data_IF_987610320567
#
_entry.id   IF_987610320567
#
_cell.length_a   1.000
_cell.length_b   1.000
_cell.length_c   1.000
_cell.angle_alpha   90.00
_cell.angle_beta   90.00
_cell.angle_gamma   90.00
#
_symmetry.space_group_name_H-M   'P 1'
#
loop_
_entity.id
_entity.type
_entity.pdbx_description
1 polymer ?
#
# COMPACT_ATOMS: atom_id res chain seq x y z
N UNK A 1 -20.56 16.28 -11.67
CA UNK A 1 -20.40 16.02 -10.35
C UNK A 1 -19.23 16.28 -9.96
N UNK A 2 -18.82 17.26 -8.57
CA UNK A 2 -17.88 17.31 -8.32
C UNK A 2 -17.14 16.71 -7.23
N UNK A 3 -17.10 15.46 -7.57
CA UNK A 3 -16.52 14.09 -6.78
C UNK A 3 -14.98 13.87 -7.06
N UNK A 4 -14.18 13.86 -6.12
CA UNK A 4 -13.04 13.30 -6.40
C UNK A 4 -13.00 11.53 -6.24
N UNK A 5 -12.74 10.84 -6.56
CA UNK A 5 -12.67 9.61 -6.61
C UNK A 5 -11.02 8.62 -6.39
N UNK A 6 -10.86 8.13 -5.28
CA UNK A 6 -9.85 7.75 -5.15
C UNK A 6 -9.89 5.95 -4.86
N UNK A 7 -9.13 5.25 -5.60
CA UNK A 7 -9.30 3.88 -5.58
C UNK A 7 -7.93 3.55 -4.82
N UNK A 8 -8.08 3.02 -3.78
CA UNK A 8 -6.68 2.63 -2.82
C UNK A 8 -6.84 0.72 -3.37
N UNK A 9 -5.45 0.65 -4.29
CA UNK A 9 -5.60 -0.85 -4.75
C UNK A 9 -4.22 -1.31 -3.98
N UNK A 10 -4.40 -2.82 -2.89
CA UNK A 10 -2.86 -2.88 -2.76
C UNK A 10 -2.62 -3.81 -3.90
N UNK A 11 -1.12 -4.09 -4.06
CA UNK A 11 -0.49 -5.01 -4.48
C UNK A 11 -0.96 -6.33 -4.66
N UNK A 12 -0.62 -7.40 -5.53
CA UNK A 12 -1.01 -8.61 -5.94
C UNK A 12 -0.04 -9.44 -5.27
N UNK A 13 -0.52 -10.61 -5.38
CA UNK A 13 0.13 -11.82 -4.48
C UNK A 13 1.76 -11.37 -5.03
N UNK A 14 2.81 -11.44 -4.25
CA UNK A 14 4.02 -11.38 -4.59
C UNK A 14 4.65 -12.69 -4.46
N UNK A 15 6.33 -12.93 -5.41
CA UNK A 15 6.80 -14.34 -5.19
C UNK A 15 7.67 -14.27 -3.76
N UNK A 16 6.77 -15.58 -2.90
CA UNK A 16 7.83 -16.00 -1.92
C UNK A 16 8.58 -16.71 -1.68
N UNK A 17 9.13 -17.17 -2.40
CA UNK A 17 10.09 -17.96 -2.93
C UNK A 17 11.76 -17.07 -3.48
N UNK A 18 11.92 -16.21 -3.81
CA UNK A 18 12.82 -15.17 -3.76
C UNK A 18 14.58 -15.88 -3.69
N UNK A 19 14.90 -16.64 -3.43
CA UNK A 19 15.38 -17.50 -3.01
C UNK A 19 16.36 -17.11 -1.46
N UNK A 20 14.91 -16.66 -0.83
CA UNK A 20 14.75 -16.33 0.81
C UNK A 20 14.50 -17.48 0.97
N UNK A 21 15.63 -18.02 2.25
CA UNK A 21 15.90 -19.07 2.76
C UNK A 21 14.95 -19.21 4.33
N UNK A 22 15.41 -18.17 4.58
CA UNK A 22 14.79 -17.72 6.25
C UNK A 22 14.73 -16.47 6.83
N UNK A 23 14.00 -15.73 7.21
CA UNK A 23 14.18 -14.35 7.61
C UNK A 23 14.54 -13.25 8.29
N UNK A 24 15.85 -14.00 8.13
CA UNK A 24 17.34 -13.56 8.90
C UNK A 24 17.75 -12.83 6.97
N UNK A 25 17.65 -13.42 6.26
CA UNK A 25 17.55 -13.19 4.74
C UNK A 25 17.47 -11.72 4.10
N UNK A 26 15.82 -11.23 4.81
CA UNK A 26 15.23 -10.29 4.56
C UNK A 26 16.12 -8.72 4.60
N UNK A 27 16.16 -8.37 3.95
CA UNK A 27 16.65 -6.94 3.87
C UNK A 27 15.49 -5.92 3.52
N UNK A 28 16.03 -4.56 4.33
CA UNK A 28 14.82 -3.61 3.47
C UNK A 28 14.83 -3.68 1.70
N UNK A 29 16.30 -3.55 1.45
CA UNK A 29 16.59 -3.43 -0.08
C UNK A 29 15.87 -5.31 -1.27
N UNK A 30 15.82 -5.85 -0.27
CA UNK A 30 15.45 -7.51 -0.77
C UNK A 30 13.93 -7.25 -0.51
N UNK A 31 13.15 -6.78 0.22
CA UNK A 31 11.72 -6.69 0.70
C UNK A 31 11.00 -5.45 -1.04
N UNK A 32 11.81 -4.20 -1.11
CA UNK A 32 11.61 -3.71 -2.04
C UNK A 32 11.74 -3.85 -3.54
N UNK A 33 12.58 -5.42 -3.68
CA UNK A 33 12.74 -5.99 -5.05
C UNK A 33 11.36 -7.31 -5.10
N UNK A 34 11.28 -7.38 -4.48
CA UNK A 34 10.02 -8.55 -4.30
C UNK A 34 9.06 -8.53 -5.79
N UNK A 35 8.84 -9.54 -6.57
CA UNK A 35 8.65 -9.21 -7.69
C UNK A 35 6.51 -9.73 -7.35
N UNK A 36 6.08 -9.73 -8.41
CA UNK A 36 4.52 -10.42 -8.24
C UNK A 36 4.79 -12.23 -8.71
N UNK A 37 4.33 -13.20 -7.69
CA UNK A 37 3.77 -14.46 -8.44
C UNK A 37 3.20 -14.51 -9.75
N UNK A 38 3.48 -15.55 -10.78
CA UNK A 38 2.55 -15.79 -11.54
C UNK A 38 1.36 -15.23 -11.47
N UNK A 39 0.60 -16.02 -10.02
CA UNK A 39 -0.57 -15.73 -9.71
C UNK A 39 -1.01 -14.07 -9.38
N UNK A 40 0.43 -13.54 -9.00
CA UNK A 40 -0.25 -12.17 -8.89
C UNK A 40 -0.55 -11.28 -10.12
N UNK A 41 0.62 -11.57 -11.28
CA UNK A 41 0.77 -11.16 -12.65
C UNK A 41 -1.15 -11.58 -12.90
N UNK A 42 -1.60 -12.38 -13.04
CA UNK A 42 -2.54 -12.74 -13.21
C UNK A 42 -3.74 -12.13 -12.39
N UNK A 43 -3.81 -11.66 -11.26
CA UNK A 43 -4.59 -11.02 -10.71
C UNK A 43 -5.19 -9.19 -11.07
N UNK A 44 -3.51 -8.88 -10.95
CA UNK A 44 -2.84 -7.45 -11.56
C UNK A 44 -3.94 -7.29 -12.77
N UNK A 45 -3.83 -8.08 -13.82
CA UNK A 45 -4.61 -8.15 -15.37
C UNK A 45 -5.92 -8.46 -15.09
N UNK A 46 -6.60 -8.98 -14.25
CA UNK A 46 -7.87 -9.11 -14.01
C UNK A 46 -8.66 -7.97 -13.19
N UNK A 47 -8.13 -7.21 -12.20
CA UNK A 47 -8.00 -6.16 -11.29
C UNK A 47 -8.36 -5.34 -12.38
N UNK A 48 -7.42 -4.84 -13.10
CA UNK A 48 -7.00 -4.20 -14.16
C UNK A 48 -8.36 -3.41 -14.97
N UNK A 49 -8.94 -4.78 -15.29
CA UNK A 49 -10.06 -5.33 -16.22
C UNK A 49 -11.58 -4.70 -15.22
N UNK A 50 -11.27 -4.42 -14.38
CA UNK A 50 -12.65 -4.03 -13.36
C UNK A 50 -13.34 -2.89 -14.54
N UNK A 51 -14.15 -2.25 -14.21
CA UNK A 51 -15.31 -1.13 -14.91
C UNK A 51 -14.75 0.10 -14.20
N UNK A 52 -14.71 -0.28 -12.51
CA UNK A 52 -13.97 1.18 -11.98
C UNK A 52 -13.13 1.72 -11.88
N UNK A 53 -12.07 0.63 -13.07
CA UNK A 53 -10.79 1.32 -13.14
C UNK A 53 -10.78 1.75 -14.89
N UNK A 54 -11.37 1.49 -15.18
CA UNK A 54 -11.66 2.64 -16.69
C UNK A 54 -11.66 4.66 -16.11
N UNK A 55 -11.31 5.14 -17.40
CA UNK A 55 -11.19 6.28 -16.83
C UNK A 55 -10.56 7.04 -15.88
N UNK A 56 -9.45 6.06 -15.95
CA UNK A 56 -8.36 6.54 -14.75
C UNK A 56 -7.87 7.88 -15.06
N UNK A 57 -7.69 9.00 -14.38
CA UNK A 57 -6.88 10.35 -14.94
C UNK A 57 -5.09 10.27 -14.23
N UNK A 58 -5.56 9.83 -12.79
CA UNK A 58 -3.73 9.45 -12.79
C UNK A 58 -3.72 8.36 -11.89
N UNK A 59 -2.58 7.87 -11.88
CA UNK A 59 -2.00 7.23 -11.57
C UNK A 59 -0.13 6.87 -10.53
N UNK A 60 -1.08 6.68 -9.59
CA UNK A 60 0.59 6.45 -8.43
C UNK A 60 0.52 5.20 -7.98
N UNK A 61 1.72 5.27 -7.36
CA UNK A 61 2.20 3.57 -6.98
C UNK A 61 3.22 3.98 -5.88
N UNK A 62 3.63 3.46 -5.06
CA UNK A 62 5.01 2.77 -4.09
C UNK A 62 6.01 2.35 -5.04
N UNK A 63 7.46 2.83 -4.38
CA UNK A 63 8.29 2.62 -5.14
C UNK A 63 8.80 1.44 -5.56
N UNK A 64 8.18 -0.16 -4.50
CA UNK A 64 8.35 -1.50 -4.44
C UNK A 64 8.23 -1.63 -5.55
N UNK A 65 8.75 -3.03 -6.10
CA UNK A 65 8.87 -3.54 -7.66
C UNK A 65 7.44 -4.36 -7.60
N UNK A 66 6.95 -4.83 -6.67
CA UNK A 66 5.39 -5.53 -6.88
C UNK A 66 4.20 -4.24 -6.57
N UNK A 67 4.52 -3.16 -6.26
CA UNK A 67 3.34 -1.95 -6.50
C UNK A 67 3.56 -1.85 -7.70
N UNK A 68 4.50 -1.38 -8.07
CA UNK A 68 4.83 -1.11 -9.26
C UNK A 68 4.09 -1.82 -10.81
N UNK A 69 4.69 -3.35 -10.44
CA UNK A 69 4.38 -4.71 -10.86
C UNK A 69 2.61 -4.73 -11.15
N UNK A 70 1.92 -4.07 -10.06
CA UNK A 70 0.64 -4.13 -10.12
C UNK A 70 0.02 -2.42 -10.58
N UNK A 71 0.23 -1.97 -11.01
CA UNK A 71 0.29 -0.63 -11.42
C UNK A 71 0.40 -0.76 -12.45
N UNK A 72 1.38 -1.63 -13.73
CA UNK A 72 1.26 -1.51 -14.80
C UNK A 72 -0.02 -1.73 -15.79
N UNK A 73 -0.25 -2.81 -15.27
CA UNK A 73 -1.90 -3.16 -16.28
C UNK A 73 -3.14 -2.23 -15.96
N UNK A 74 -2.63 -1.23 -14.72
CA UNK A 74 -4.28 -0.20 -14.65
C UNK A 74 -3.64 1.05 -16.17
N UNK A 75 -2.05 1.26 -15.86
CA UNK A 75 -1.72 2.13 -16.68
C UNK A 75 -1.28 1.93 -17.87
N UNK A 76 -1.55 0.77 -18.57
CA UNK A 76 -1.39 0.18 -19.77
C UNK A 76 -2.99 0.42 -20.71
N UNK A 77 -3.54 0.04 -19.58
CA UNK A 77 -5.63 -0.11 -20.00
C UNK A 77 -5.93 1.05 -20.69
N UNK A 78 -5.43 2.33 -19.47
CA UNK A 78 -5.87 3.57 -19.21
C UNK A 78 -4.85 4.63 -20.02
N UNK A 79 -3.94 4.15 -20.83
CA UNK A 79 -2.69 4.81 -21.67
C UNK A 79 -1.89 6.16 -20.69
N UNK A 80 -1.77 5.87 -19.34
CA UNK A 80 -1.46 7.06 -18.49
C UNK A 80 0.16 6.55 -17.72
N UNK A 81 0.94 7.36 -17.64
CA UNK A 81 1.72 6.88 -17.11
C UNK A 81 1.96 6.30 -15.21
N UNK A 82 2.92 6.07 -14.71
CA UNK A 82 2.76 5.81 -13.37
C UNK A 82 3.73 6.99 -12.56
N UNK A 83 3.07 7.33 -11.90
CA UNK A 83 3.77 8.43 -10.96
C UNK A 83 4.32 7.65 -9.62
N UNK A 84 5.26 8.06 -8.74
CA UNK A 84 6.11 6.97 -7.92
C UNK A 84 6.49 7.92 -6.91
N UNK A 85 5.85 7.58 -5.61
CA UNK A 85 6.10 8.54 -4.61
C UNK A 85 6.51 7.40 -3.23
N UNK A 86 7.21 7.56 -2.76
CA UNK A 86 8.06 6.76 -1.53
C UNK A 86 6.74 6.47 -0.24
N UNK A 87 6.38 7.50 -0.24
CA UNK A 87 4.80 7.53 0.79
C UNK A 87 4.14 7.23 0.81
N UNK A 88 4.20 6.49 -0.39
CA UNK A 88 2.97 5.34 -0.68
C UNK A 88 3.83 3.79 -0.05
N UNK A 89 5.18 3.72 -0.18
CA UNK A 89 6.10 2.30 0.70
C UNK A 89 5.39 1.74 1.63
N UNK A 90 5.35 0.37 2.07
CA UNK A 90 5.15 -0.19 3.49
C UNK A 90 5.98 0.20 4.47
N UNK A 91 5.61 0.47 5.67
CA UNK A 91 6.21 0.34 6.89
C UNK A 91 7.44 -0.10 6.56
N UNK A 92 8.52 0.30 7.38
CA UNK A 92 10.18 -0.34 7.55
C UNK A 92 10.00 -1.15 8.55
N UNK A 93 10.04 -2.51 8.24
CA UNK A 93 10.17 -3.32 9.38
C UNK A 93 11.15 -3.23 10.57
N UNK A 94 12.38 -2.95 9.63
CA UNK A 94 13.97 -2.58 10.84
C UNK A 94 13.90 -4.34 11.28
N UNK A 95 14.85 -4.22 12.06
CA UNK A 95 14.77 -5.15 12.93
C UNK A 95 13.92 -6.47 13.10
N UNK A 96 13.99 -7.60 13.03
CA UNK A 96 13.48 -8.71 12.24
C UNK A 96 13.34 -9.46 13.99
N UNK A 97 14.34 -9.65 14.49
CA UNK A 97 14.44 -10.30 15.88
C UNK A 97 13.90 -9.24 17.00
N UNK A 98 13.72 -7.74 17.04
CA UNK A 98 12.85 -7.15 17.91
C UNK A 98 11.65 -6.92 17.39
N UNK A 99 11.36 -7.40 15.88
CA UNK A 99 9.82 -7.40 15.59
C UNK A 99 9.13 -8.88 16.05
N UNK A 100 10.04 -10.08 15.64
CA UNK A 100 9.45 -11.78 16.31
C UNK A 100 9.25 -11.24 18.32
N UNK A 101 10.26 -10.41 18.29
CA UNK A 101 10.19 -10.57 20.20
C UNK A 101 9.00 -9.72 20.98
N UNK A 102 8.68 -8.72 20.13
CA UNK A 102 7.55 -7.88 20.08
C UNK A 102 6.27 -8.65 19.89
N UNK A 103 5.97 -9.50 18.88
CA UNK A 103 4.63 -9.94 18.13
C UNK A 103 5.03 -11.23 19.24
N UNK A 104 5.91 -12.02 20.09
CA UNK A 104 5.99 -13.12 20.90
C UNK A 104 4.33 -12.71 22.07
N UNK A 105 3.87 -13.85 22.22
CA UNK A 105 2.40 -13.92 22.92
C UNK A 105 1.55 -13.40 22.46
N UNK A 106 1.54 -12.29 21.42
CA UNK A 106 0.30 -11.73 20.97
C UNK A 106 -0.66 -12.45 20.46
N UNK A 107 -2.30 -12.57 20.39
CA UNK A 107 -2.98 -13.39 19.56
C UNK A 107 -3.31 -12.79 18.37
N UNK A 108 -3.06 -11.86 17.64
CA UNK A 108 -3.54 -10.91 16.52
C UNK A 108 -2.45 -10.62 15.88
N UNK A 109 -2.12 -10.62 14.63
CA UNK A 109 -1.90 -10.07 13.48
C UNK A 109 -0.86 -9.06 13.92
N UNK A 110 0.29 -8.50 12.80
CA UNK A 110 0.71 -7.36 13.08
C UNK A 110 0.31 -6.37 12.98
N UNK A 111 -0.09 -6.27 11.44
CA UNK A 111 -0.68 -5.03 11.63
C UNK A 111 -1.91 -4.10 12.70
N UNK A 112 -2.94 -5.88 13.14
CA UNK A 112 -3.48 -5.32 14.22
C UNK A 112 -2.63 -4.73 15.66
N UNK A 113 -1.61 -5.45 15.98
CA UNK A 113 -0.40 -4.88 17.08
C UNK A 113 0.43 -3.52 16.93
N UNK A 114 0.49 -3.29 15.76
CA UNK A 114 0.96 -1.60 15.07
C UNK A 114 0.02 -0.67 15.28
N UNK A 115 -1.59 -0.88 14.85
CA UNK A 115 -2.97 0.05 15.09
C UNK A 115 -2.54 0.02 16.68
N UNK A 116 -2.25 -0.71 17.89
CA UNK A 116 -2.45 -0.48 19.35
C UNK A 116 -1.39 -0.10 19.89
N UNK A 117 -0.43 0.15 19.35
CA UNK A 117 0.63 0.40 19.71
C UNK A 117 1.43 1.17 18.83
N UNK A 118 0.91 2.37 18.86
CA UNK A 118 1.24 3.51 17.64
C UNK A 118 2.73 3.99 17.65
N UNK A 119 3.28 4.24 18.65
CA UNK A 119 4.57 4.38 18.78
C UNK A 119 5.68 3.33 18.78
N UNK A 120 5.58 2.46 18.75
CA UNK A 120 6.05 1.26 18.53
C UNK A 120 6.77 0.76 17.38
N UNK A 121 8.23 0.54 17.51
CA UNK A 121 9.17 0.18 16.23
C UNK A 121 10.36 -0.17 16.93
N UNK A 122 10.76 -1.16 15.90
CA UNK A 122 12.13 -1.90 16.11
C UNK A 122 13.00 -1.03 15.77
N UNK A 123 14.50 -1.33 16.01
CA UNK A 123 15.63 -0.78 15.79
C UNK A 123 15.53 -0.51 13.92
N UNK A 124 15.53 0.62 13.55
CA UNK A 124 16.06 0.91 12.37
C UNK A 124 14.47 0.82 11.51
N UNK A 125 13.31 0.41 11.86
CA UNK A 125 12.10 0.46 11.79
C UNK A 125 11.36 1.75 11.62
N UNK A 126 9.96 1.57 11.30
CA UNK A 126 9.17 2.75 11.12
C UNK A 126 7.86 2.37 12.07
N UNK A 127 7.33 3.11 13.09
CA UNK A 127 6.06 2.84 13.47
C UNK A 127 4.81 3.21 12.76
N UNK A 128 3.46 2.77 13.39
CA UNK A 128 2.34 3.35 12.82
C UNK A 128 2.75 3.99 12.47
N UNK A 129 2.75 5.30 13.63
CA UNK A 129 2.43 6.80 13.54
C UNK A 129 3.09 7.59 12.97
N UNK A 130 4.73 7.47 12.65
CA UNK A 130 5.21 7.90 11.50
C UNK A 130 4.94 7.59 10.21
N UNK A 131 4.36 5.91 10.08
CA UNK A 131 4.06 5.75 8.18
C UNK A 131 2.62 6.54 8.16
N UNK A 132 1.48 6.51 9.28
CA UNK A 132 0.61 7.25 9.02
C UNK A 132 0.39 8.65 8.49
N UNK A 133 1.71 8.98 9.07
CA UNK A 133 1.65 10.51 8.81
C UNK A 133 2.48 10.96 7.50
N UNK A 134 3.22 9.86 7.09
CA UNK A 134 3.37 10.18 5.63
C UNK A 134 2.64 10.06 5.12
N UNK A 135 1.82 8.77 4.52
CA UNK A 135 1.27 9.15 3.91
C UNK A 135 -0.64 9.39 3.76
N UNK A 136 -0.78 10.31 5.06
CA UNK A 136 -1.64 11.34 5.21
C UNK A 136 -1.01 12.63 4.65
N UNK A 137 0.13 12.94 4.96
CA UNK A 137 0.86 13.95 3.58
C UNK A 137 0.49 13.93 2.49
N UNK A 138 0.75 12.70 1.99
CA UNK A 138 0.76 12.43 0.80
C UNK A 138 -0.45 12.31 -0.16
N UNK A 139 -1.64 12.01 0.94
CA UNK A 139 -2.98 11.59 0.60
C UNK A 139 -3.82 13.25 0.41
N UNK A 140 -3.36 14.21 1.89
CA UNK A 140 -4.00 15.75 1.75
C UNK A 140 -3.20 16.47 0.12
N UNK A 141 -2.15 15.96 -0.32
CA UNK A 141 -1.15 16.58 -1.26
C UNK A 141 -2.63 15.98 -2.79
N UNK A 142 -2.78 14.77 -2.53
CA UNK A 142 -3.08 14.26 -4.08
C UNK A 142 -4.79 14.73 -3.85
N UNK A 143 -5.27 15.26 -2.96
CA UNK A 143 -6.55 15.71 -2.71
C UNK A 143 -6.75 17.34 -3.14
N UNK A 144 -5.86 18.22 -2.95
CA UNK A 144 -5.46 19.11 -3.52
C UNK A 144 -5.28 20.10 -4.91
N UNK A 145 -4.43 18.44 -4.87
CA UNK A 145 -4.17 18.90 -6.70
C UNK A 145 -5.05 18.45 -7.34
N UNK A 146 -6.10 17.90 -7.34
CA UNK A 146 -6.69 16.51 -7.99
C UNK A 146 -8.00 17.01 -8.03
N UNK A 147 -8.87 17.68 -7.32
CA UNK A 147 -9.94 17.94 -8.08
C UNK A 147 -10.98 17.12 -9.17
N UNK A 148 -12.25 16.70 -8.61
CA UNK A 148 -12.80 15.83 -10.05
C UNK A 148 -12.05 14.76 -10.49
N UNK A 149 -11.19 14.48 -10.17
CA UNK A 149 -10.47 13.38 -11.23
C UNK A 149 -10.95 12.55 -10.25
N UNK A 150 -10.46 11.37 -11.48
CA UNK A 150 -10.07 9.59 -10.55
C UNK A 150 -9.15 9.09 -10.71
N UNK A 151 -8.86 8.83 -9.48
CA UNK A 151 -7.42 8.49 -8.90
C UNK A 151 -7.05 7.27 -8.59
N UNK A 152 -5.95 6.55 -9.29
CA UNK A 152 -5.44 5.05 -8.43
C UNK A 152 -4.25 5.36 -7.74
N UNK A 153 -4.33 4.84 -6.81
CA UNK A 153 -2.96 4.68 -5.37
C UNK A 153 -2.41 3.39 -5.40
N UNK A 154 -1.35 2.75 -5.73
CA UNK A 154 -1.37 1.55 -5.37
C UNK A 154 -0.37 1.21 -4.24
N UNK A 155 -0.58 1.05 -2.93
CA UNK A 155 0.58 0.18 -1.71
C UNK A 155 0.11 -0.86 -1.75
N UNK A 156 0.16 -0.51 -0.23
CA UNK A 156 0.67 -2.20 0.82
C UNK A 156 -0.63 -2.11 1.88
N UNK A 157 -0.40 -3.25 2.53
CA UNK A 157 -1.76 -3.86 3.66
C UNK A 157 -1.53 -3.23 4.71
N UNK A 158 -0.12 -2.83 4.97
CA UNK A 158 -0.40 -2.29 6.16
C UNK A 158 -0.52 -0.90 6.55
N UNK A 159 0.13 -0.04 5.56
CA UNK A 159 -0.12 1.26 5.21
C UNK A 159 -1.13 1.91 4.49
N UNK A 160 -1.94 1.16 4.07
CA UNK A 160 -3.52 1.28 3.29
C UNK A 160 -4.50 1.10 4.57
N UNK A 161 -4.32 0.08 5.84
CA UNK A 161 -4.72 -0.03 6.84
C UNK A 161 -4.83 1.30 7.65
N UNK A 162 -3.63 1.65 8.00
CA UNK A 162 -2.98 3.02 8.48
C UNK A 162 -3.76 4.08 8.06
N UNK A 163 -4.02 4.34 7.22
CA UNK A 163 -4.57 5.21 6.30
C UNK A 163 -6.10 5.64 6.70
N UNK A 164 -6.49 4.29 6.52
CA UNK A 164 -7.78 3.84 6.63
C UNK A 164 -8.69 4.11 8.36
N UNK A 165 -7.61 3.87 9.34
CA UNK A 165 -8.02 3.68 10.30
C UNK A 165 -7.95 5.27 10.62
N UNK A 166 -7.11 6.18 10.28
CA UNK A 166 -6.83 7.66 10.40
C UNK A 166 -7.83 8.47 9.63
N UNK A 167 -8.84 7.62 8.89
CA UNK A 167 -9.97 9.09 7.42
C UNK A 167 -10.73 9.75 8.12
N UNK A 168 -11.10 8.91 9.35
CA UNK A 168 -12.10 9.40 10.39
C UNK A 168 -11.72 10.91 10.67
N UNK A 169 -10.60 11.04 11.06
CA UNK A 169 -9.75 11.99 11.50
C UNK A 169 -9.52 13.32 10.00
N UNK A 170 -9.58 12.86 8.82
CA UNK A 170 -9.15 13.38 7.80
C UNK A 170 -10.08 14.22 7.03
N UNK A 171 -11.56 13.53 7.10
CA UNK A 171 -12.43 14.45 6.97
C UNK A 171 -13.83 14.18 6.66
N UNK A 172 -14.99 14.48 7.47
CA UNK A 172 -16.41 13.96 7.76
C UNK A 172 -16.97 14.18 6.64
N UNK A 173 -16.45 14.60 5.34
CA UNK A 173 -17.36 14.16 3.85
C UNK A 173 -16.83 13.00 3.09
N UNK A 174 -16.36 12.67 3.26
CA UNK A 174 -15.30 11.36 2.58
C UNK A 174 -16.14 10.15 2.73
N UNK A 175 -16.38 9.51 2.32
CA UNK A 175 -17.17 8.01 1.94
C UNK A 175 -16.06 6.89 1.51
N UNK A 176 -16.68 5.95 2.58
CA UNK A 176 -14.99 5.03 2.12
C UNK A 176 -16.02 3.58 1.62
N UNK A 177 -16.26 2.94 0.59
CA UNK A 177 -16.70 2.12 -0.18
C UNK A 177 -16.05 0.83 -0.32
N UNK A 178 -16.31 -0.38 0.44
CA UNK A 178 -15.28 -1.06 0.58
C UNK A 178 -15.75 -2.21 -0.71
N UNK A 179 -15.02 -2.53 -1.81
CA UNK A 179 -15.03 -3.48 -2.82
C UNK A 179 -13.90 -4.76 -2.63
N UNK A 180 -14.30 -5.79 -1.97
CA UNK A 180 -13.59 -7.26 -2.27
C UNK A 180 -13.43 -7.81 -3.22
N UNK A 181 -13.42 -6.74 -4.37
CA UNK A 181 -13.22 -8.05 -5.64
C UNK A 181 -11.98 -8.46 -5.95
N UNK A 182 -11.09 -9.21 -4.99
CA UNK A 182 -10.24 -10.20 -5.00
C UNK A 182 -10.45 -11.55 -5.56
#
# INVERSE_FOLDING_TARGET
DMTTTIYLVKHADELKENGIKNINDTTQIMNEKYILSVKGEEQSKKLSESPELNNIDVLWSSSYARAKATAKYIADRNNIEINIDSRLNERKLGNLEDLAKWMENKKYGVVQAYLQDKKWKAREGESCEEATKRVTNFFNKILKENHEKRIVLVSHGALISFLLTNWCELTEEAKLIFNNKI
#
